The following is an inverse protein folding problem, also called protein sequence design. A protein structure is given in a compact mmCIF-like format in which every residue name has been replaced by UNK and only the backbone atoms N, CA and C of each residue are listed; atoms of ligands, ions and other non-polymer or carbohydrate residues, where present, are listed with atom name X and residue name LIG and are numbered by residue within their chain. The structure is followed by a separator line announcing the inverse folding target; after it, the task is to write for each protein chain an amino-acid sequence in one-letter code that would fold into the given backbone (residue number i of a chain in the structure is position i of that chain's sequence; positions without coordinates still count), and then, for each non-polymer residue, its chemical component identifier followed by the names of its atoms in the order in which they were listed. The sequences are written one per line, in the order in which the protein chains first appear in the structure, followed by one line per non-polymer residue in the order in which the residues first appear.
data_IF_600204496105
#
_entry.id   IF_600204496105
#
_cell.length_a   1.000
_cell.length_b   1.000
_cell.length_c   1.000
_cell.angle_alpha   90.00
_cell.angle_beta   90.00
_cell.angle_gamma   90.00
#
_symmetry.space_group_name_H-M   'P 1'
#
loop_
_entity.id
_entity.type
_entity.pdbx_description
1 polymer ?
#
# COMPACT_ATOMS: atom_id res chain seq x y z
N UNK A 1 -34.76 28.48 -33.63
CA UNK A 1 -33.94 28.43 -31.90
C UNK A 1 -34.17 27.47 -31.86
N UNK A 2 -34.61 25.94 -32.03
CA UNK A 2 -34.69 24.68 -31.52
C UNK A 2 -33.37 24.26 -31.49
N UNK A 3 -32.71 24.56 -32.23
CA UNK A 3 -31.01 23.39 -32.49
C UNK A 3 -30.16 23.93 -31.18
N UNK A 4 -30.18 25.05 -30.79
CA UNK A 4 -29.24 25.31 -29.65
C UNK A 4 -29.64 24.58 -28.33
N UNK A 5 -30.72 24.05 -28.07
CA UNK A 5 -31.40 23.41 -27.27
C UNK A 5 -30.57 21.90 -27.61
N UNK A 6 -30.84 21.36 -28.38
CA UNK A 6 -30.78 19.99 -28.99
C UNK A 6 -29.30 19.62 -28.65
N UNK A 7 -28.05 20.64 -28.75
CA UNK A 7 -26.43 20.53 -28.57
C UNK A 7 -26.67 20.62 -27.00
N UNK A 8 -26.80 21.52 -26.23
CA UNK A 8 -26.73 21.57 -24.97
C UNK A 8 -27.27 19.93 -23.99
N UNK A 9 -28.26 19.67 -24.72
CA UNK A 9 -29.25 18.33 -24.34
C UNK A 9 -27.64 17.71 -24.17
N UNK A 10 -27.79 17.32 -25.81
CA UNK A 10 -26.02 16.45 -25.58
C UNK A 10 -25.33 16.49 -24.61
N UNK A 11 -24.97 17.41 -24.77
CA UNK A 11 -23.52 17.58 -23.24
C UNK A 11 -23.82 16.84 -21.96
N UNK A 12 -24.76 17.19 -21.79
CA UNK A 12 -25.42 16.74 -20.47
C UNK A 12 -25.31 15.10 -20.18
N UNK A 13 -25.06 14.47 -21.58
CA UNK A 13 -25.01 12.58 -21.04
C UNK A 13 -23.52 12.67 -21.03
N UNK A 14 -22.26 13.21 -21.56
CA UNK A 14 -21.28 12.86 -21.65
C UNK A 14 -20.31 13.11 -19.90
N UNK A 15 -20.75 13.42 -18.92
CA UNK A 15 -20.88 13.25 -17.30
C UNK A 15 -20.39 11.66 -16.96
N UNK A 16 -19.29 11.15 -18.19
CA UNK A 16 -19.26 9.64 -17.65
C UNK A 16 -18.23 9.44 -16.76
N UNK A 17 -18.93 8.96 -15.68
CA UNK A 17 -17.60 8.40 -13.84
C UNK A 17 -16.56 7.96 -14.44
N UNK A 18 -15.34 9.48 -14.66
CA UNK A 18 -14.03 9.10 -14.34
C UNK A 18 -13.59 8.63 -13.09
N UNK A 19 -13.96 7.24 -13.06
CA UNK A 19 -13.35 6.15 -12.01
C UNK A 19 -11.83 6.28 -12.02
N UNK A 20 -11.35 7.11 -11.64
CA UNK A 20 -10.08 7.61 -11.62
C UNK A 20 -9.41 6.71 -10.74
N UNK A 21 -8.65 6.25 -10.70
CA UNK A 21 -8.11 4.81 -9.86
C UNK A 21 -7.09 5.78 -8.81
N UNK A 22 -8.21 5.71 -8.13
CA UNK A 22 -7.68 6.85 -6.71
C UNK A 22 -7.28 5.67 -5.44
N UNK A 23 -5.93 5.49 -4.78
CA UNK A 23 -5.46 4.91 -3.69
C UNK A 23 -6.09 5.54 -2.84
N UNK A 24 -6.95 4.62 -2.00
CA UNK A 24 -7.26 5.57 -0.94
C UNK A 24 -6.23 5.62 0.18
N UNK A 25 -6.23 6.83 1.15
CA UNK A 25 -5.37 7.31 2.11
C UNK A 25 -5.58 6.26 3.02
N UNK A 26 -4.40 5.46 4.09
CA UNK A 26 -4.70 4.60 5.46
C UNK A 26 -4.10 5.04 6.35
N UNK A 27 -4.72 5.73 7.94
CA UNK A 27 -4.11 6.28 8.48
C UNK A 27 -3.84 5.55 9.24
N UNK A 28 -2.41 5.35 10.19
CA UNK A 28 -2.16 4.37 11.32
C UNK A 28 -2.35 5.57 12.44
N UNK A 29 -3.20 5.22 12.93
CA UNK A 29 -3.01 5.71 14.78
C UNK A 29 -2.27 5.76 15.79
N UNK A 30 -2.11 6.17 16.62
CA UNK A 30 -1.21 5.99 18.16
C UNK A 30 -0.94 4.92 18.23
N UNK A 31 -2.16 4.22 18.54
CA UNK A 31 -2.09 3.01 18.74
C UNK A 31 -2.32 1.68 17.94
N UNK A 32 -1.58 1.90 16.58
CA UNK A 32 -1.19 1.51 15.30
C UNK A 32 -2.77 1.03 14.84
N UNK A 33 -3.37 1.36 15.18
CA UNK A 33 -4.81 1.09 14.06
C UNK A 33 -4.65 1.41 13.05
N UNK A 34 -4.77 0.80 11.64
CA UNK A 34 -5.09 1.52 10.64
C UNK A 34 -6.63 1.74 10.16
N UNK A 35 -7.20 2.65 9.64
CA UNK A 35 -8.03 3.94 9.16
C UNK A 35 -8.42 3.98 7.48
N UNK A 36 -9.09 3.93 6.86
CA UNK A 36 -9.23 3.92 5.70
C UNK A 36 -9.26 2.27 4.92
N UNK A 37 -9.54 1.15 5.61
CA UNK A 37 -9.54 0.49 4.95
C UNK A 37 -10.98 -0.37 5.34
N UNK A 38 -11.69 -1.30 3.88
CA UNK A 38 -12.88 -1.61 3.68
C UNK A 38 -13.25 -2.57 4.92
N UNK A 39 -14.44 -2.82 5.04
CA UNK A 39 -15.02 -3.51 6.78
C UNK A 39 -14.36 -4.79 6.79
N UNK A 40 -14.34 -5.19 5.56
CA UNK A 40 -13.50 -6.84 4.78
C UNK A 40 -12.64 -7.25 5.57
N UNK A 41 -11.59 -6.33 5.50
CA UNK A 41 -10.18 -6.50 6.27
C UNK A 41 -9.74 -5.55 7.08
N UNK A 42 -10.91 -5.77 8.02
CA UNK A 42 -10.66 -5.55 9.57
C UNK A 42 -10.90 -6.62 10.35
N UNK A 43 -10.24 -6.57 11.94
CA UNK A 43 -9.47 -5.86 12.29
C UNK A 43 -7.86 -5.72 11.80
N UNK A 44 -7.39 -4.30 11.53
CA UNK A 44 -6.25 -4.21 10.69
C UNK A 44 -5.15 -3.30 11.67
N UNK A 45 -3.87 -3.36 11.96
CA UNK A 45 -3.11 -2.84 13.01
C UNK A 45 -1.61 -3.04 12.20
N UNK A 46 -0.55 -1.50 11.92
CA UNK A 46 0.69 -1.75 12.00
C UNK A 46 1.05 -1.43 13.00
N UNK A 47 1.91 -1.99 13.75
CA UNK A 47 2.66 -2.21 15.04
C UNK A 47 4.20 -1.43 14.55
N UNK A 48 5.13 0.10 14.49
CA UNK A 48 6.03 0.46 14.15
C UNK A 48 7.40 -0.43 15.04
N UNK A 49 7.16 -0.18 15.74
CA UNK A 49 7.78 -0.78 17.02
C UNK A 49 8.44 -1.88 16.83
N UNK A 50 7.56 -3.17 16.55
CA UNK A 50 7.84 -4.49 16.05
C UNK A 50 7.36 -4.56 15.22
N UNK A 51 7.48 -3.84 13.77
CA UNK A 51 7.53 -3.85 12.40
C UNK A 51 6.01 -4.76 12.38
N UNK A 52 4.78 -5.23 12.81
CA UNK A 52 3.75 -6.15 13.04
C UNK A 52 2.79 -5.60 12.09
N UNK A 53 2.31 -6.08 10.80
CA UNK A 53 1.11 -6.08 10.30
C UNK A 53 -0.06 -6.76 10.74
N UNK A 54 -1.38 -6.66 10.99
CA UNK A 54 -2.29 -7.72 10.82
C UNK A 54 -3.09 -7.09 9.97
N UNK A 55 -3.73 -7.86 9.08
CA UNK A 55 -5.09 -7.15 7.72
C UNK A 55 -5.95 -9.04 8.34
N UNK A 56 -7.10 -8.31 8.52
CA UNK A 56 -8.40 -9.08 8.92
C UNK A 56 -7.44 -10.61 9.71
N UNK A 57 -7.56 -11.98 9.39
CA UNK A 57 -7.39 -13.09 9.91
C UNK A 57 -5.73 -12.85 9.66
N UNK A 58 -4.91 -12.91 9.21
CA UNK A 58 -3.81 -13.08 8.51
C UNK A 58 -2.61 -11.62 9.58
N UNK A 59 -1.47 -12.23 10.17
CA UNK A 59 -0.59 -11.26 10.49
C UNK A 59 0.85 -11.77 9.92
N UNK A 60 1.71 -10.55 10.14
CA UNK A 60 3.56 -10.51 9.75
C UNK A 60 4.41 -10.15 10.67
N UNK A 61 4.88 -10.19 11.24
CA UNK A 61 5.75 -9.41 12.01
C UNK A 61 6.90 -9.43 10.45
N UNK A 62 7.15 -8.38 10.02
CA UNK A 62 8.55 -8.48 8.81
C UNK A 62 9.80 -9.02 9.20
N UNK A 63 9.90 -9.70 7.71
CA UNK A 63 11.20 -10.21 8.35
C UNK A 63 12.50 -9.39 7.57
N UNK A 64 13.51 -9.99 8.23
CA UNK A 64 15.09 -8.62 7.78
C UNK A 64 14.66 -8.12 6.88
N UNK A 65 14.48 -8.82 5.41
CA UNK A 65 14.37 -8.24 4.32
C UNK A 65 13.83 -7.09 4.06
N UNK A 66 12.69 -7.05 4.90
CA UNK A 66 11.63 -5.39 4.49
C UNK A 66 12.14 -4.87 5.87
N UNK A 67 11.81 -5.05 6.96
CA UNK A 67 12.24 -4.62 8.48
C UNK A 67 13.40 -3.26 8.68
N UNK A 68 14.57 -3.85 7.50
CA UNK A 68 15.62 -3.12 7.76
C UNK A 68 15.42 -2.15 6.76
N UNK A 69 14.11 -1.49 6.29
CA UNK A 69 13.85 -0.10 5.71
C UNK A 69 13.16 0.47 6.59
N UNK A 70 12.47 0.13 7.62
CA UNK A 70 11.98 0.97 9.15
C UNK A 70 12.84 1.06 9.55
N UNK A 71 13.60 2.28 9.02
CA UNK A 71 14.73 3.23 10.26
C UNK A 71 14.36 3.61 11.30
N UNK A 72 14.97 3.87 12.52
CA UNK A 72 14.25 3.94 14.27
C UNK A 72 14.41 5.32 13.59
N UNK A 73 13.73 6.03 14.89
CA UNK A 73 13.47 7.39 15.61
C UNK A 73 13.06 8.51 14.20
N UNK A 74 12.62 8.68 13.76
CA UNK A 74 11.71 10.14 13.26
C UNK A 74 12.05 10.45 12.09
N UNK A 75 13.67 9.52 11.41
CA UNK A 75 14.15 10.12 10.34
C UNK A 75 13.07 9.65 8.98
N UNK A 76 12.40 9.09 9.05
CA UNK A 76 11.75 8.28 8.20
C UNK A 76 10.32 8.91 7.86
N UNK A 77 9.57 9.13 6.79
CA UNK A 77 8.42 9.20 6.79
C UNK A 77 7.44 8.50 5.91
N UNK A 78 6.60 7.59 6.65
CA UNK A 78 5.67 6.59 5.98
C UNK A 78 4.67 6.84 5.67
N UNK A 79 3.84 6.87 4.58
CA UNK A 79 2.73 7.12 3.75
C UNK A 79 2.04 5.57 3.52
N UNK A 80 0.67 5.58 3.77
CA UNK A 80 -0.13 4.05 3.60
C UNK A 80 -0.71 4.48 2.57
N UNK A 81 -1.08 3.89 1.53
CA UNK A 81 -2.56 3.71 1.17
C UNK A 81 -3.01 2.08 0.48
N UNK A 82 -3.92 2.44 0.20
CA UNK A 82 -4.69 1.00 -0.36
C UNK A 82 -5.31 1.17 -1.50
N UNK A 83 -5.75 -0.15 -2.69
CA UNK A 83 -6.36 -0.11 -3.77
C UNK A 83 -7.31 -0.86 -3.68
N UNK A 84 -8.54 -0.94 -3.45
CA UNK A 84 -9.85 -2.25 -3.86
C UNK A 84 -10.28 -2.74 -4.53
N UNK A 85 -10.77 -1.39 -5.70
CA UNK A 85 -12.08 -1.48 -6.27
C UNK A 85 -11.68 -1.79 -7.86
N UNK A 86 -10.77 -2.55 -7.72
CA UNK A 86 -10.78 -3.42 -8.86
C UNK A 86 -11.95 -4.00 -9.43
N UNK A 87 -12.21 -4.17 -10.72
CA UNK A 87 -13.20 -5.30 -11.34
C UNK A 87 -12.37 -6.47 -11.57
N UNK A 88 -11.52 -6.20 -11.98
CA UNK A 88 -10.35 -6.99 -12.23
C UNK A 88 -9.55 -7.86 -11.27
N UNK A 89 -9.29 -8.98 -10.53
CA UNK A 89 -8.38 -9.29 -9.82
C UNK A 89 -7.26 -9.32 -9.83
N UNK A 90 -6.93 -7.94 -11.05
CA UNK A 90 -5.03 -8.15 -11.43
C UNK A 90 -5.08 -6.64 -11.23
N UNK A 91 -4.13 -6.06 -10.71
CA UNK A 91 -3.93 -6.42 -9.22
C UNK A 91 -4.77 -6.89 -8.23
N UNK A 92 -4.91 -7.93 -7.51
CA UNK A 92 -5.11 -8.50 -6.09
C UNK A 92 -5.51 -6.87 -5.47
N UNK A 93 -6.62 -6.81 -4.54
CA UNK A 93 -6.70 -5.80 -3.55
C UNK A 93 -5.37 -5.81 -2.37
N UNK A 94 -4.50 -4.63 -2.27
CA UNK A 94 -3.55 -4.29 -1.93
C UNK A 94 -3.24 -3.34 -1.12
N UNK A 95 -2.44 -3.04 0.43
CA UNK A 95 -2.17 -2.11 1.21
C UNK A 95 -0.53 -1.86 0.51
N UNK A 96 0.07 -0.37 0.36
CA UNK A 96 0.92 -0.38 0.44
C UNK A 96 1.66 0.61 1.42
N UNK A 97 3.17 0.68 1.51
CA UNK A 97 3.86 1.68 2.21
C UNK A 97 5.08 2.19 1.46
N UNK A 98 4.86 3.41 1.66
CA UNK A 98 6.03 4.17 0.78
C UNK A 98 6.96 4.88 2.16
N UNK A 99 8.15 4.33 2.20
CA UNK A 99 9.15 4.53 3.06
C UNK A 99 10.43 5.49 2.36
N UNK A 100 10.25 6.84 2.79
CA UNK A 100 10.85 7.96 2.28
C UNK A 100 12.08 8.19 3.76
N UNK A 101 13.22 8.02 3.99
CA UNK A 101 13.75 8.59 4.68
C UNK A 101 13.63 10.20 4.85
N UNK A 102 13.84 10.89 5.57
CA UNK A 102 14.38 12.19 5.43
C UNK A 102 15.56 12.85 4.88
N UNK A 103 16.06 12.12 4.86
CA UNK A 103 18.15 12.57 4.58
C UNK A 103 19.11 11.96 3.67
N UNK A 104 17.88 11.28 3.35
CA UNK A 104 18.56 10.04 2.39
C UNK A 104 17.76 10.16 0.70
N UNK A 105 18.39 9.74 -0.06
CA UNK A 105 17.74 10.12 -1.28
C UNK A 105 17.79 8.84 -2.31
N UNK A 106 16.95 8.05 -1.42
CA UNK A 106 15.76 7.14 -1.95
C UNK A 106 14.66 6.86 -0.81
N UNK A 107 13.28 6.16 -1.96
CA UNK A 107 12.01 5.75 -1.14
C UNK A 107 12.11 4.20 -1.26
N UNK A 108 10.90 3.72 -0.91
CA UNK A 108 10.87 2.45 -0.85
C UNK A 108 9.24 2.14 -1.06
N UNK A 109 8.82 1.11 -1.84
CA UNK A 109 7.54 0.91 -2.05
C UNK A 109 7.24 -0.59 -1.94
N UNK A 110 6.68 -0.70 -0.74
CA UNK A 110 6.13 -2.18 -0.52
C UNK A 110 4.70 -2.52 -0.70
N UNK A 111 4.38 -3.37 -1.66
CA UNK A 111 2.60 -3.74 -1.64
C UNK A 111 2.39 -4.61 -1.14
N UNK A 112 1.48 -4.85 -0.36
CA UNK A 112 1.01 -6.73 0.18
C UNK A 112 -0.20 -6.87 -0.27
N UNK A 113 -0.56 -8.06 -0.18
CA UNK A 113 -1.76 -8.42 -0.91
C UNK A 113 -3.16 -8.48 0.45
N UNK A 114 -4.05 -7.64 0.31
CA UNK A 114 -5.28 -7.31 1.77
C UNK A 114 -5.35 -8.86 2.10
N UNK A 115 -5.85 -10.24 1.41
CA UNK A 115 -6.79 -11.02 1.23
C UNK A 115 -5.08 -11.98 2.08
N UNK A 116 -3.97 -11.99 1.71
CA UNK A 116 -2.76 -13.12 2.35
C UNK A 116 -1.79 -12.37 3.07
N UNK A 117 -1.61 -11.06 3.07
CA UNK A 117 -0.20 -10.86 3.09
C UNK A 117 1.06 -10.74 2.40
N UNK A 118 0.88 -11.87 1.11
CA UNK A 118 1.99 -12.25 0.30
C UNK A 118 2.38 -10.44 -0.23
N UNK A 119 3.28 -10.56 -0.23
CA UNK A 119 4.19 -9.09 -1.14
C UNK A 119 3.96 -9.46 -2.45
N UNK A 120 3.46 -8.05 -2.96
CA UNK A 120 3.00 -8.07 -4.63
C UNK A 120 4.71 -7.32 -5.21
N UNK A 121 4.88 -6.16 -4.27
CA UNK A 121 6.07 -5.93 -5.01
C UNK A 121 7.17 -5.16 -3.78
N UNK A 122 8.13 -5.01 -3.89
CA UNK A 122 8.95 -4.07 -3.46
C UNK A 122 10.39 -3.85 -4.37
N UNK A 123 9.94 -2.17 -3.93
CA UNK A 123 10.77 -1.57 -5.28
C UNK A 123 10.99 -0.24 -4.59
N UNK A 124 13.19 -0.73 -4.58
CA UNK A 124 13.48 0.66 -4.04
C UNK A 124 14.34 1.72 -5.28
N UNK A 125 13.47 3.27 -4.95
CA UNK A 125 13.90 3.91 -6.02
C UNK A 125 15.04 4.89 -5.38
N UNK A 126 15.94 5.20 -6.06
CA UNK A 126 16.99 6.25 -5.55
C UNK A 126 17.32 7.20 -7.01
N UNK A 127 17.92 8.76 -5.91
CA UNK A 127 17.25 9.96 -6.85
C UNK A 127 18.57 10.29 -6.63
N UNK A 128 19.18 10.42 -8.26
CA UNK A 128 20.53 10.98 -8.37
C UNK A 128 20.79 12.96 -8.41
N UNK A 129 21.34 13.35 -7.86
CA UNK A 129 21.70 14.87 -7.93
C UNK A 129 21.71 15.52 -9.46
N UNK A 130 21.25 14.74 -10.30
CA UNK A 130 20.79 15.34 -11.50
C UNK A 130 19.21 14.79 -12.19
N UNK A 131 18.51 14.49 -10.84
CA UNK A 131 17.16 14.23 -11.34
C UNK A 131 16.86 12.58 -11.60
N UNK A 132 17.85 11.68 -12.17
CA UNK A 132 17.83 10.68 -12.63
C UNK A 132 17.32 9.62 -11.31
N UNK A 133 16.50 8.48 -12.03
CA UNK A 133 16.12 7.24 -11.30
C UNK A 133 16.50 5.96 -11.28
N UNK A 134 17.24 5.40 -10.31
CA UNK A 134 17.42 3.98 -10.52
C UNK A 134 16.48 3.18 -9.83
N UNK A 135 16.11 2.39 -10.03
CA UNK A 135 15.54 0.87 -9.85
C UNK A 135 16.35 -0.24 -9.58
N UNK A 136 16.51 -0.63 -8.21
CA UNK A 136 16.60 -1.92 -8.10
C UNK A 136 15.96 -2.54 -7.65
N UNK A 137 15.74 -3.83 -7.84
CA UNK A 137 14.46 -4.71 -7.67
C UNK A 137 14.57 -5.98 -7.72
N UNK A 138 14.73 -6.79 -8.50
CA UNK A 138 14.42 -8.31 -8.87
C UNK A 138 14.93 -9.09 -8.26
N UNK A 139 16.34 -9.28 -7.72
CA UNK A 139 16.91 -10.07 -7.17
C UNK A 139 16.44 -10.16 -5.70
N UNK A 140 16.03 -9.42 -4.87
CA UNK A 140 15.93 -8.81 -3.50
C UNK A 140 14.65 -9.21 -3.32
N UNK A 141 13.61 -8.61 -4.13
CA UNK A 141 12.26 -9.15 -4.10
C UNK A 141 12.17 -10.55 -3.86
N UNK A 142 12.90 -11.10 -4.99
CA UNK A 142 12.24 -13.21 -4.73
C UNK A 142 12.50 -13.72 -3.71
N UNK A 143 13.77 -13.41 -3.24
CA UNK A 143 14.32 -13.88 -1.83
C UNK A 143 13.60 -13.42 -0.90
N UNK A 144 12.84 -12.08 -1.01
CA UNK A 144 12.43 -11.12 0.18
C UNK A 144 10.90 -11.68 0.29
N UNK A 145 10.41 -12.03 -0.71
CA UNK A 145 8.71 -12.34 -1.13
C UNK A 145 8.72 -13.83 -0.63
N UNK A 146 9.57 -14.97 -0.61
CA UNK A 146 9.53 -16.16 -0.28
C UNK A 146 9.22 -15.82 1.39
N UNK A 147 10.55 -15.17 1.74
CA UNK A 147 10.71 -14.79 3.54
C UNK A 147 9.05 -14.05 4.15
N UNK A 148 8.98 -13.29 3.45
CA UNK A 148 7.30 -12.63 3.79
C UNK A 148 6.72 -14.26 3.68
N UNK A 149 5.65 -14.50 3.01
CA UNK A 149 5.35 -15.83 2.72
C UNK A 149 5.40 -16.66 4.01
N UNK A 150 6.49 -17.15 4.67
CA UNK A 150 7.09 -17.82 5.04
C UNK A 150 6.48 -17.09 6.63
N UNK A 151 6.84 -16.28 7.21
CA UNK A 151 6.58 -15.25 8.03
C UNK A 151 4.57 -14.87 8.43
N UNK A 152 4.02 -14.73 7.70
CA UNK A 152 3.07 -14.50 7.85
C UNK A 152 1.78 -15.98 8.19
N UNK A 153 1.57 -15.65 9.40
CA UNK A 153 0.54 -16.42 9.98
C UNK A 153 -1.18 -16.06 10.30
N UNK A 154 -1.83 -16.60 10.58
CA UNK A 154 -3.16 -16.58 11.42
C UNK A 154 -2.80 -15.68 12.38
N UNK A 155 -3.83 -14.49 12.57
CA UNK A 155 -3.70 -13.44 13.32
C UNK A 155 -4.64 -14.20 14.97
N UNK A 156 -3.96 -14.26 16.56
CA UNK A 156 -3.99 -14.66 17.00
C UNK A 156 -5.05 -13.85 17.75
N UNK A 157 -6.70 -13.58 17.12
CA UNK A 157 -7.18 -13.28 18.08
C UNK A 157 -8.10 -13.58 18.70
N UNK A 158 -7.64 -13.15 19.83
CA UNK A 158 -8.43 -13.41 21.48
C UNK A 158 -10.10 -13.11 20.83
N UNK A 159 -10.51 -14.09 20.65
CA UNK A 159 -12.08 -13.80 20.72
C UNK A 159 -12.43 -13.76 22.09
N UNK A 160 -12.89 -12.26 22.34
CA UNK A 160 -13.94 -12.51 23.34
C UNK A 160 -15.15 -12.06 23.06
#
# INVERSE_FOLDING_TARGET
MMHRYFVVLSLAFFVSDVYAHKDREVVITEGGKLIGLPEQYLPAHFMIDSKQLQIGRNSLVFPECVSKYFLHDRDLNITLGSSWYHKQKNPPPYIYFDLKPKTQDFSIRLNFALDTLDLLSLDVQFYGTNGSVYRDGLAIYEKCRINVRNAVKPSKTVSK
#
